data_IF_575958737515
#
_entry.id   IF_575958737515
#
_cell.length_a   1.000
_cell.length_b   1.000
_cell.length_c   1.000
_cell.angle_alpha   90.00
_cell.angle_beta   90.00
_cell.angle_gamma   90.00
#
_symmetry.space_group_name_H-M   'P 1'
#
loop_
_entity.id
_entity.type
_entity.pdbx_description
1 polymer ?
#
# COMPACT_ATOMS: atom_id res chain seq x y z
N UNK A 1 -2.65 -16.17 -32.60
CA UNK A 1 -2.75 -15.24 -32.34
C UNK A 1 -3.74 -14.57 -31.39
N UNK A 2 -2.81 -13.59 -30.46
CA UNK A 2 -3.22 -13.43 -29.69
C UNK A 2 -2.89 -11.86 -29.38
N UNK A 3 -4.44 -11.02 -29.26
CA UNK A 3 -4.10 -9.25 -29.47
C UNK A 3 -4.39 -8.78 -28.26
N UNK A 4 -5.08 -9.44 -27.20
CA UNK A 4 -5.31 -8.98 -25.75
C UNK A 4 -4.58 -8.42 -24.40
N UNK A 5 -3.29 -9.19 -24.64
CA UNK A 5 -2.49 -8.66 -23.70
C UNK A 5 -1.95 -7.51 -23.29
N UNK A 6 -1.35 -7.18 -25.16
CA UNK A 6 -0.55 -5.85 -24.76
C UNK A 6 -1.13 -4.46 -24.98
N UNK A 7 -2.62 -4.46 -25.65
CA UNK A 7 -3.48 -3.27 -24.88
C UNK A 7 -4.25 -3.21 -23.78
N UNK A 8 -4.09 -3.74 -22.44
CA UNK A 8 -4.40 -3.77 -21.51
C UNK A 8 -3.08 -2.99 -20.76
N UNK A 9 -2.06 -3.76 -20.96
CA UNK A 9 -0.76 -3.27 -20.93
C UNK A 9 -0.33 -1.75 -21.17
N UNK A 10 -0.74 -1.41 -22.26
CA UNK A 10 -0.70 -0.14 -22.94
C UNK A 10 -1.56 0.74 -22.10
N UNK A 11 -3.03 0.18 -21.68
CA UNK A 11 -3.73 1.25 -21.09
C UNK A 11 -3.50 1.80 -19.40
N UNK A 12 -2.66 0.76 -18.69
CA UNK A 12 -2.33 1.32 -17.46
C UNK A 12 -0.58 1.90 -17.57
N UNK A 13 0.52 1.71 -18.73
CA UNK A 13 1.04 2.30 -19.00
C UNK A 13 0.57 3.71 -19.71
N UNK A 14 -0.16 3.79 -20.57
CA UNK A 14 -0.99 4.91 -20.65
C UNK A 14 -1.78 6.11 -19.82
N UNK A 15 -2.57 5.40 -18.90
CA UNK A 15 -2.70 5.85 -17.56
C UNK A 15 -1.71 6.43 -17.13
N UNK A 16 -0.29 5.87 -16.87
CA UNK A 16 1.23 5.80 -16.28
C UNK A 16 1.53 7.39 -16.77
N UNK A 17 1.67 7.39 -17.73
CA UNK A 17 1.80 8.27 -18.87
C UNK A 17 1.20 9.62 -18.73
N UNK A 18 -0.28 9.55 -18.84
CA UNK A 18 -1.02 10.98 -18.79
C UNK A 18 -0.58 11.58 -17.30
N UNK A 19 -0.62 10.61 -16.61
CA UNK A 19 -0.27 11.40 -14.65
C UNK A 19 1.00 11.70 -14.49
N UNK A 20 2.25 11.10 -15.50
CA UNK A 20 3.10 11.69 -15.57
C UNK A 20 3.55 13.65 -16.00
N UNK A 21 2.85 13.06 -17.81
CA UNK A 21 2.78 14.74 -18.45
C UNK A 21 1.74 15.38 -17.50
N UNK A 22 0.84 15.26 -17.05
CA UNK A 22 -0.37 16.31 -15.99
C UNK A 22 0.87 16.82 -14.63
N UNK A 23 1.66 16.25 -14.35
CA UNK A 23 2.59 16.32 -13.16
C UNK A 23 3.38 17.23 -13.53
N UNK A 24 4.34 17.01 -14.96
CA UNK A 24 5.08 17.79 -15.60
C UNK A 24 4.41 18.89 -16.07
N UNK A 25 3.38 18.79 -16.80
CA UNK A 25 2.61 20.68 -17.06
C UNK A 25 2.13 21.47 -16.03
N UNK A 26 1.65 20.72 -14.97
CA UNK A 26 1.23 21.58 -13.91
C UNK A 26 2.59 22.12 -12.55
N UNK A 27 3.17 21.18 -13.06
CA UNK A 27 4.77 21.73 -11.87
C UNK A 27 5.93 21.84 -12.74
N UNK A 28 5.76 23.08 -13.53
CA UNK A 28 6.98 23.81 -14.41
C UNK A 28 8.12 23.83 -13.10
N UNK A 29 9.39 23.15 -13.85
CA UNK A 29 10.58 23.31 -13.70
C UNK A 29 10.88 23.90 -11.88
N UNK A 30 11.37 22.61 -11.03
CA UNK A 30 12.07 22.72 -9.69
C UNK A 30 13.33 21.59 -10.38
N UNK A 31 14.34 22.21 -10.83
CA UNK A 31 15.36 21.41 -10.73
C UNK A 31 16.27 22.71 -11.57
N UNK A 32 16.86 23.13 -10.42
CA UNK A 32 18.05 24.12 -10.70
C UNK A 32 19.03 24.32 -9.52
N UNK A 33 20.07 22.84 -9.02
CA UNK A 33 21.24 23.43 -8.95
C UNK A 33 21.41 24.43 -7.66
N UNK A 34 22.48 23.93 -6.76
CA UNK A 34 23.25 24.81 -6.46
C UNK A 34 24.55 23.27 -5.64
N UNK A 35 25.82 23.91 -5.97
CA UNK A 35 26.99 23.26 -5.71
C UNK A 35 27.64 22.40 -4.64
N UNK A 36 28.21 21.40 -4.14
CA UNK A 36 29.28 20.96 -3.31
C UNK A 36 30.41 21.77 -2.72
N UNK A 37 31.67 21.67 -1.59
CA UNK A 37 31.19 21.28 -0.51
C UNK A 37 31.99 22.47 0.21
N UNK A 38 32.04 22.38 1.73
CA UNK A 38 33.13 22.88 2.74
C UNK A 38 33.32 22.46 3.67
N UNK A 39 34.58 21.32 3.55
CA UNK A 39 35.41 20.83 4.85
C UNK A 39 35.48 21.76 5.56
N UNK A 40 35.36 21.36 7.29
CA UNK A 40 36.32 21.96 7.87
C UNK A 40 36.90 21.28 8.87
N UNK A 41 37.64 21.35 9.04
CA UNK A 41 39.01 20.47 10.28
C UNK A 41 39.06 21.24 11.17
N UNK A 42 38.90 21.07 12.39
CA UNK A 42 39.05 21.69 13.87
C UNK A 42 39.63 20.29 14.59
N UNK A 43 41.43 20.22 14.62
CA UNK A 43 42.07 19.19 15.64
C UNK A 43 42.12 19.80 17.08
N UNK A 44 42.27 18.93 17.92
CA UNK A 44 42.49 18.76 19.49
C UNK A 44 42.11 18.33 19.84
N UNK A 45 41.48 18.05 21.16
CA UNK A 45 42.99 17.26 21.53
C UNK A 45 42.63 15.56 22.15
N UNK A 46 43.54 14.76 22.31
CA UNK A 46 43.62 13.09 23.05
C UNK A 46 43.37 12.94 24.00
N UNK A 47 42.47 12.95 24.67
CA UNK A 47 43.14 12.44 25.97
C UNK A 47 42.48 10.66 25.89
N UNK A 48 43.97 10.36 25.92
CA UNK A 48 44.05 8.85 25.94
C UNK A 48 43.86 7.65 26.91
N UNK A 49 42.83 7.02 27.17
CA UNK A 49 42.88 5.84 28.19
C UNK A 49 42.38 4.38 27.52
N UNK A 50 43.15 3.18 27.78
CA UNK A 50 43.46 2.51 27.46
C UNK A 50 42.04 0.93 27.23
N UNK A 51 42.32 0.21 25.87
CA UNK A 51 40.74 -0.13 25.78
C UNK A 51 41.28 -2.15 26.47
N UNK A 52 40.76 -2.37 27.20
CA UNK A 52 40.13 -3.34 28.12
C UNK A 52 38.60 -3.41 29.41
N UNK A 53 37.70 -4.02 28.51
CA UNK A 53 36.71 -4.11 29.53
C UNK A 53 35.89 -3.35 29.21
N UNK A 54 34.96 -2.98 27.88
CA UNK A 54 33.25 -3.38 28.26
C UNK A 54 32.55 -4.05 26.86
N UNK A 55 32.67 -5.44 26.84
CA UNK A 55 32.57 -6.46 25.40
C UNK A 55 30.89 -6.13 26.18
N UNK A 56 30.22 -4.79 25.63
CA UNK A 56 29.22 -4.71 25.89
C UNK A 56 28.50 -5.66 24.44
N UNK A 57 27.79 -6.79 24.62
CA UNK A 57 26.77 -7.18 23.78
C UNK A 57 25.84 -6.41 23.39
N UNK A 58 26.32 -5.33 22.27
CA UNK A 58 25.02 -4.73 22.37
C UNK A 58 24.14 -6.13 20.70
N UNK A 59 22.56 -6.21 21.75
CA UNK A 59 21.84 -7.28 21.06
C UNK A 59 21.62 -6.33 19.78
N UNK A 60 22.00 -6.21 18.63
CA UNK A 60 21.65 -5.73 17.37
C UNK A 60 19.81 -5.73 17.46
N UNK A 61 19.32 -4.96 18.08
CA UNK A 61 17.97 -4.77 17.90
C UNK A 61 17.92 -4.53 16.46
N UNK A 62 17.44 -5.13 15.38
CA UNK A 62 16.98 -4.96 14.20
C UNK A 62 16.44 -3.28 13.95
N UNK A 63 17.39 -2.15 13.27
CA UNK A 63 16.90 -0.99 13.61
C UNK A 63 15.81 -0.56 12.69
N UNK A 64 14.26 -0.41 13.57
CA UNK A 64 13.31 -0.10 12.88
C UNK A 64 13.42 1.09 11.95
N UNK A 65 13.47 0.63 10.73
CA UNK A 65 13.44 1.05 9.23
C UNK A 65 12.52 2.51 9.39
N UNK A 66 12.94 3.42 9.71
CA UNK A 66 11.56 4.67 9.65
C UNK A 66 11.05 4.58 8.48
N UNK A 67 10.02 5.25 8.30
CA UNK A 67 8.82 5.66 7.31
C UNK A 67 10.19 7.14 6.53
N UNK A 68 10.28 6.76 5.10
CA UNK A 68 11.07 7.94 4.30
C UNK A 68 9.97 8.02 2.97
N UNK A 69 9.09 8.99 2.79
CA UNK A 69 8.18 9.22 1.80
C UNK A 69 8.95 9.39 0.37
N UNK A 70 10.06 9.91 0.74
CA UNK A 70 11.02 10.97 -0.46
C UNK A 70 11.91 9.70 -1.01
N UNK A 71 11.83 8.17 -0.20
CA UNK A 71 12.52 7.45 -1.21
C UNK A 71 11.44 6.28 -0.93
N UNK A 72 10.25 6.47 -1.14
CA UNK A 72 9.05 5.59 -1.36
C UNK A 72 9.29 4.37 -0.14
N UNK A 73 9.42 4.44 0.85
CA UNK A 73 9.47 3.79 2.11
C UNK A 73 8.73 4.00 2.95
N UNK A 74 8.29 2.53 3.16
CA UNK A 74 6.82 2.66 4.23
C UNK A 74 6.94 1.50 4.98
N UNK A 75 7.79 0.74 5.94
CA UNK A 75 8.08 -0.44 6.45
C UNK A 75 6.66 -0.20 7.07
N UNK A 76 6.60 -1.79 7.04
CA UNK A 76 4.85 -2.75 7.70
C UNK A 76 4.52 -1.81 7.31
N UNK A 77 4.11 -0.54 6.37
CA UNK A 77 2.46 0.14 6.28
C UNK A 77 1.34 0.11 5.44
N UNK A 78 0.43 -0.06 5.52
CA UNK A 78 -0.65 -0.15 4.66
C UNK A 78 -0.39 1.43 3.70
N UNK A 79 -0.40 1.60 2.42
CA UNK A 79 -0.02 2.50 1.60
C UNK A 79 -1.67 2.73 1.06
N UNK A 80 -1.66 3.90 0.64
CA UNK A 80 -2.61 4.34 -0.37
C UNK A 80 -2.33 5.54 -0.86
N UNK A 81 -3.43 5.58 -2.49
CA UNK A 81 -3.08 6.82 -3.19
C UNK A 81 -4.79 6.87 -3.96
N UNK A 82 -4.84 8.32 -4.25
CA UNK A 82 -6.29 8.04 -4.80
C UNK A 82 -6.24 7.43 -6.49
N UNK A 83 -7.06 6.62 -6.92
CA UNK A 83 -7.33 6.13 -8.31
C UNK A 83 -7.44 7.08 -9.58
N UNK A 84 -6.74 7.16 -10.61
CA UNK A 84 -7.03 8.09 -11.48
C UNK A 84 -8.62 8.17 -11.90
N UNK A 85 -9.05 9.52 -12.42
CA UNK A 85 -10.69 9.47 -12.69
C UNK A 85 -11.48 8.69 -11.63
N UNK A 86 -11.36 7.64 -11.04
CA UNK A 86 -12.34 7.86 -10.45
C UNK A 86 -12.56 8.21 -9.26
N UNK A 87 -11.37 8.44 -8.72
CA UNK A 87 -11.25 9.11 -7.41
C UNK A 87 -11.95 10.64 -7.72
N UNK A 88 -12.13 11.19 -8.68
CA UNK A 88 -12.61 12.67 -9.35
C UNK A 88 -13.82 12.59 -8.96
N UNK A 89 -14.90 11.35 -8.74
CA UNK A 89 -16.16 11.14 -8.82
C UNK A 89 -16.21 10.41 -7.20
N UNK A 90 -15.29 10.32 -6.68
CA UNK A 90 -15.75 9.08 -5.42
C UNK A 90 -14.52 8.95 -4.77
N UNK A 91 -14.16 10.16 -4.15
CA UNK A 91 -12.49 10.42 -3.17
C UNK A 91 -11.96 9.74 -2.48
N UNK A 92 -13.07 9.18 -1.86
CA UNK A 92 -12.21 8.02 -0.42
C UNK A 92 -12.11 6.85 -1.35
N UNK A 93 -12.08 6.61 -2.66
CA UNK A 93 -11.62 5.08 -3.59
C UNK A 93 -10.71 5.56 -4.08
N UNK A 94 -9.62 4.28 -3.71
CA UNK A 94 -8.14 4.60 -3.98
C UNK A 94 -7.28 3.15 -4.43
N UNK A 95 -6.33 3.26 -4.54
CA UNK A 95 -5.42 1.82 -4.41
C UNK A 95 -4.30 1.66 -3.36
N UNK A 96 -4.62 0.64 -3.10
CA UNK A 96 -4.03 0.19 -1.47
C UNK A 96 -2.58 -0.68 -2.33
N UNK A 97 -1.68 -0.46 -0.75
CA UNK A 97 -0.72 -1.17 -1.11
C UNK A 97 0.24 -1.39 0.13
N UNK A 98 0.70 -2.55 0.44
CA UNK A 98 1.40 -3.11 1.88
C UNK A 98 2.67 -3.08 1.62
N UNK A 99 3.38 -2.63 2.85
CA UNK A 99 5.13 -2.49 2.47
C UNK A 99 5.61 -3.54 3.09
N UNK A 100 6.80 -4.11 2.98
CA UNK A 100 7.59 -5.23 3.58
C UNK A 100 8.35 -4.63 4.75
N UNK A 101 9.06 -5.47 5.98
CA UNK A 101 9.89 -4.55 7.15
C UNK A 101 10.47 -4.07 6.26
N UNK A 102 11.46 -3.79 5.13
CA UNK A 102 12.71 -2.89 4.33
C UNK A 102 11.75 -1.94 3.51
N UNK A 103 10.76 -1.98 4.04
CA UNK A 103 9.66 -0.26 3.84
C UNK A 103 9.42 -0.49 1.50
N UNK A 104 9.94 -1.43 1.14
CA UNK A 104 9.53 -1.60 -0.24
C UNK A 104 7.96 -2.08 -0.21
N UNK A 105 7.09 -1.08 -1.25
CA UNK A 105 5.85 -1.40 -1.03
C UNK A 105 5.79 -2.70 -2.30
N UNK A 106 4.64 -3.78 -2.00
CA UNK A 106 4.16 -4.41 -2.68
C UNK A 106 2.08 -4.15 -2.95
N UNK A 107 1.94 -3.91 -4.14
CA UNK A 107 0.98 -3.39 -4.88
C UNK A 107 -0.11 -5.01 -5.76
N UNK A 108 -0.99 -4.83 -5.63
CA UNK A 108 -1.83 -5.99 -6.86
C UNK A 108 -1.94 -4.65 -7.86
N UNK A 109 -1.65 -4.57 -8.81
CA UNK A 109 -2.50 -3.55 -9.92
C UNK A 109 -2.50 -4.24 -11.45
N UNK A 110 -2.21 -5.55 -11.63
CA UNK A 110 -2.38 -6.05 -12.86
C UNK A 110 -2.41 -7.22 -12.93
N UNK A 111 -3.42 -8.02 -13.91
CA UNK A 111 -3.48 -9.57 -14.38
C UNK A 111 -2.24 -10.31 -13.99
N UNK A 112 -1.92 -10.72 -12.84
CA UNK A 112 -0.75 -12.22 -12.40
C UNK A 112 0.49 -11.51 -12.40
N UNK A 113 0.02 -10.33 -11.98
CA UNK A 113 1.68 -9.05 -11.57
C UNK A 113 1.39 -8.54 -10.32
N UNK A 114 2.29 -8.55 -9.01
CA UNK A 114 1.92 -8.24 -8.21
C UNK A 114 3.79 -6.71 -8.40
N UNK A 115 3.05 -5.20 -8.28
CA UNK A 115 4.41 -5.15 -8.63
C UNK A 115 5.39 -4.60 -7.35
N UNK A 116 6.11 -4.78 -7.49
CA UNK A 116 7.54 -4.67 -6.26
C UNK A 116 8.12 -3.03 -6.81
N UNK A 117 8.56 -2.41 -5.77
CA UNK A 117 8.70 -1.11 -5.23
C UNK A 117 8.47 0.23 -6.75
N UNK A 118 7.46 0.00 -7.06
CA UNK A 118 7.18 0.73 -7.91
C UNK A 118 5.20 0.91 -7.50
N UNK A 119 4.59 1.48 -6.96
CA UNK A 119 3.12 1.91 -6.61
C UNK A 119 2.59 2.27 -7.16
N UNK A 120 1.22 1.71 -7.66
CA UNK A 120 0.98 1.42 -8.95
C UNK A 120 0.32 2.95 -9.00
N UNK A 121 0.00 3.65 -10.25
CA UNK A 121 -1.23 4.73 -9.91
C UNK A 121 -0.35 6.60 -9.84
N UNK A 122 0.41 6.20 -8.55
CA UNK A 122 1.16 7.33 -8.20
C UNK A 122 2.13 7.47 -7.05
N UNK A 123 2.78 8.24 -6.25
CA UNK A 123 3.16 8.14 -4.96
C UNK A 123 2.03 7.88 -3.73
N UNK A 124 2.40 7.25 -2.62
CA UNK A 124 1.39 7.45 -1.15
C UNK A 124 1.41 8.48 -1.24
N UNK A 125 0.17 8.74 -0.75
CA UNK A 125 -0.62 10.13 -0.27
C UNK A 125 -1.00 9.75 0.92
N UNK A 126 -1.43 8.67 1.89
CA UNK A 126 -2.20 8.14 2.58
C UNK A 126 -0.95 6.87 3.18
N UNK A 127 -0.69 6.36 4.72
CA UNK A 127 -0.41 5.50 5.24
C UNK A 127 -0.74 5.06 6.58
N UNK A 128 -0.70 3.98 6.91
CA UNK A 128 -1.30 3.39 7.86
C UNK A 128 0.21 2.45 8.66
N UNK A 129 1.01 2.97 9.72
CA UNK A 129 2.24 1.92 10.02
C UNK A 129 1.18 0.95 11.20
N UNK A 130 2.21 -0.47 10.92
CA UNK A 130 1.55 -1.69 11.74
C UNK A 130 3.06 -1.46 11.99
N UNK A 131 2.37 -1.95 13.53
CA UNK A 131 3.33 -1.72 14.99
C UNK A 131 3.75 -3.20 15.51
N UNK A 132 4.70 -3.56 15.65
CA UNK A 132 4.79 -5.13 16.19
C UNK A 132 4.75 -4.77 17.63
N UNK A 133 5.10 -4.25 18.47
CA UNK A 133 5.75 -4.56 19.72
C UNK A 133 3.78 -3.78 20.00
N UNK A 134 3.36 -3.11 19.99
CA UNK A 134 1.23 -3.29 20.43
C UNK A 134 0.67 -4.43 20.11
N UNK A 135 1.22 -5.33 19.03
CA UNK A 135 -0.02 -6.58 18.47
C UNK A 135 0.82 -7.85 18.75
N UNK A 136 2.02 -8.09 18.96
CA UNK A 136 2.37 -9.27 19.75
C UNK A 136 2.10 -10.13 20.64
N UNK A 137 1.56 -8.96 21.42
CA UNK A 137 0.69 -9.71 22.73
C UNK A 137 -1.10 -10.75 22.25
N UNK A 138 -0.96 -10.11 20.57
CA UNK A 138 -2.17 -11.43 20.17
C UNK A 138 -1.44 -12.16 18.73
N UNK A 139 -0.70 -12.98 19.16
CA UNK A 139 -0.25 -13.68 18.22
C UNK A 139 -0.96 -14.97 19.08
N UNK A 140 -2.03 -15.64 19.28
CA UNK A 140 -2.83 -16.80 18.98
C UNK A 140 -1.78 -17.66 18.57
N UNK A 141 -1.25 -18.84 19.17
CA UNK A 141 -0.94 -20.10 18.16
C UNK A 141 -1.89 -20.38 17.66
N UNK A 142 -1.80 -21.06 16.71
CA UNK A 142 -2.69 -22.17 15.90
C UNK A 142 -2.56 -23.34 16.24
N UNK A 143 -2.80 -23.83 17.87
CA UNK A 143 -2.96 -24.91 18.27
C UNK A 143 -4.23 -25.98 17.47
N UNK A 144 -4.65 -26.09 16.36
CA UNK A 144 -5.68 -27.53 16.01
C UNK A 144 -5.96 -26.92 14.55
N UNK A 145 -4.93 -27.83 13.56
CA UNK A 145 -5.13 -28.31 12.68
C UNK A 145 -4.53 -29.30 12.05
N UNK A 146 -4.89 -30.93 13.07
CA UNK A 146 -4.55 -31.87 12.81
C UNK A 146 -4.31 -32.42 11.45
N UNK A 147 -3.92 -32.41 10.57
CA UNK A 147 -4.35 -32.97 9.13
C UNK A 147 -3.47 -34.22 8.92
N UNK A 148 -3.10 -35.42 8.88
CA UNK A 148 -1.86 -36.22 9.07
C UNK A 148 -1.33 -35.97 7.81
N UNK A 149 -0.22 -36.97 7.51
CA UNK A 149 0.74 -37.16 6.38
C UNK A 149 1.42 -36.97 5.93
N UNK A 150 2.50 -35.84 5.76
CA UNK A 150 3.71 -36.70 4.69
C UNK A 150 5.24 -35.74 5.76
N UNK A 151 6.15 -36.84 5.88
CA UNK A 151 7.47 -37.06 5.66
C UNK A 151 7.88 -35.64 6.63
N UNK A 152 8.83 -35.99 7.52
CA UNK A 152 10.15 -35.42 8.02
C UNK A 152 11.26 -34.85 7.43
N UNK A 153 11.56 -33.52 7.11
CA UNK A 153 13.11 -32.94 7.22
C UNK A 153 13.03 -32.34 8.51
N UNK A 154 14.05 -32.70 9.63
CA UNK A 154 14.61 -32.13 10.60
C UNK A 154 15.09 -30.80 10.72
N UNK A 155 14.63 -29.90 10.95
CA UNK A 155 15.49 -28.50 11.27
C UNK A 155 14.86 -27.78 12.30
N UNK A 156 15.13 -27.52 13.93
CA UNK A 156 14.86 -27.02 14.51
C UNK A 156 14.95 -25.82 14.94
N UNK A 157 14.57 -25.04 13.75
CA UNK A 157 13.63 -23.52 13.54
C UNK A 157 12.55 -23.50 14.19
N UNK A 158 12.54 -22.55 15.14
CA UNK A 158 11.14 -22.11 15.98
C UNK A 158 10.91 -21.25 14.83
N UNK A 159 9.43 -21.67 14.35
CA UNK A 159 8.62 -21.12 12.87
C UNK A 159 8.27 -19.71 13.27
N UNK A 160 9.26 -18.82 13.64
CA UNK A 160 8.90 -17.58 13.48
C UNK A 160 8.05 -16.85 12.51
N UNK A 161 6.90 -16.97 11.97
CA UNK A 161 6.68 -16.43 10.79
C UNK A 161 6.47 -14.68 10.33
N UNK A 162 7.33 -15.07 9.78
CA UNK A 162 8.19 -13.36 9.54
C UNK A 162 7.21 -13.12 8.90
N UNK A 163 7.44 -11.08 9.14
CA UNK A 163 6.33 -10.31 8.01
C UNK A 163 6.33 -10.36 6.57
N UNK A 164 7.74 -11.07 5.89
CA UNK A 164 7.94 -10.64 4.86
C UNK A 164 7.66 -12.10 4.17
N UNK A 165 7.55 -13.04 5.30
CA UNK A 165 7.06 -14.60 4.78
C UNK A 165 5.96 -14.76 4.59
N UNK A 166 5.00 -13.96 5.03
CA UNK A 166 3.20 -13.70 5.22
C UNK A 166 3.40 -12.98 3.85
N UNK A 167 4.17 -12.07 3.25
CA UNK A 167 3.91 -11.17 2.09
C UNK A 167 3.78 -11.95 0.82
N UNK A 168 5.46 -12.38 0.91
CA UNK A 168 5.62 -13.82 -0.21
C UNK A 168 4.65 -14.95 -0.24
N UNK A 169 4.08 -15.26 0.23
CA UNK A 169 2.92 -16.62 0.04
C UNK A 169 1.88 -15.73 -0.28
N UNK A 170 1.30 -14.76 0.10
CA UNK A 170 -0.27 -14.30 -0.51
C UNK A 170 0.39 -13.52 -1.61
N UNK A 171 1.58 -13.29 -2.03
CA UNK A 171 2.18 -12.78 -3.18
C UNK A 171 2.01 -14.13 -4.06
N UNK A 172 2.36 -15.15 -3.86
CA UNK A 172 2.82 -16.25 -4.64
C UNK A 172 1.69 -16.66 -5.28
N UNK A 173 0.47 -16.63 -4.40
CA UNK A 173 -1.14 -16.89 -4.31
C UNK A 173 -1.87 -15.76 -5.78
N UNK A 174 -1.57 -14.45 -5.88
CA UNK A 174 -2.54 -13.64 -6.51
C UNK A 174 -1.28 -13.16 -7.48
N UNK A 175 0.03 -13.96 -7.71
CA UNK A 175 0.63 -14.10 -9.23
C UNK A 175 -0.13 -15.08 -10.15
N UNK A 176 -1.40 -15.77 -9.73
CA UNK A 176 -2.16 -16.76 -10.53
C UNK A 176 -3.43 -16.02 -10.59
N UNK A 177 -3.84 -15.16 -9.91
CA UNK A 177 -5.47 -14.45 -10.06
C UNK A 177 -5.39 -13.47 -10.76
N UNK A 178 -6.26 -13.42 -11.25
CA UNK A 178 -6.57 -12.32 -12.70
C UNK A 178 -7.29 -11.32 -11.91
N UNK A 179 -6.36 -10.11 -12.30
CA UNK A 179 -6.96 -9.01 -11.58
C UNK A 179 -8.26 -8.30 -12.05
N UNK A 180 -9.14 -8.24 -11.31
CA UNK A 180 -10.65 -7.02 -11.81
C UNK A 180 -10.98 -6.15 -10.61
N UNK A 181 -10.94 -5.15 -11.18
CA UNK A 181 -11.14 -3.99 -10.47
C UNK A 181 -12.36 -3.84 -9.21
N UNK A 182 -13.55 -5.01 -9.35
CA UNK A 182 -14.83 -5.03 -8.92
C UNK A 182 -14.68 -6.47 -8.03
N UNK A 183 -13.69 -7.27 -8.08
CA UNK A 183 -13.99 -8.62 -7.85
C UNK A 183 -12.98 -9.32 -7.03
N UNK A 184 -11.48 -9.07 -7.63
CA UNK A 184 -10.13 -9.27 -7.15
C UNK A 184 -9.11 -8.33 -7.47
N UNK A 185 -9.29 -7.19 -6.25
CA UNK A 185 -8.45 -6.27 -6.72
C UNK A 185 -7.70 -5.96 -5.55
N UNK A 186 -6.91 -4.76 -5.25
CA UNK A 186 -5.75 -4.43 -4.19
C UNK A 186 -6.25 -4.07 -3.58
N UNK A 187 -7.47 -4.22 -2.67
CA UNK A 187 -8.02 -4.26 -1.54
C UNK A 187 -7.98 -5.84 -1.31
N UNK A 188 -8.63 -6.74 -2.24
CA UNK A 188 -8.59 -8.22 -1.85
C UNK A 188 -7.01 -8.66 -1.39
N UNK A 189 -5.94 -8.44 -2.04
CA UNK A 189 -4.69 -8.49 -1.35
C UNK A 189 -3.98 -8.10 -0.71
N UNK A 190 -4.07 -6.95 -0.28
CA UNK A 190 -4.14 -6.07 1.28
C UNK A 190 -4.75 -6.95 2.33
N UNK A 191 -5.87 -7.42 2.13
CA UNK A 191 -7.03 -8.39 2.94
C UNK A 191 -6.22 -9.13 3.64
N UNK A 192 -6.03 -10.15 2.22
CA UNK A 192 -5.70 -11.44 2.62
C UNK A 192 -3.82 -11.54 3.09
N UNK A 193 -3.41 -10.63 3.25
CA UNK A 193 -1.90 -10.48 3.83
C UNK A 193 -2.70 -10.07 5.40
N UNK A 194 -3.23 -8.87 5.49
CA UNK A 194 -3.69 -8.39 6.80
C UNK A 194 -4.19 -10.02 7.44
N UNK A 195 -5.02 -10.40 7.11
CA UNK A 195 -5.32 -11.51 7.41
C UNK A 195 -4.54 -13.08 7.98
N UNK A 196 -3.79 -12.98 7.18
CA UNK A 196 -2.60 -13.58 6.75
C UNK A 196 -1.09 -13.77 7.90
N UNK A 197 -1.63 -12.17 8.60
CA UNK A 197 -0.09 -12.12 9.61
C UNK A 197 -1.16 -12.29 10.90
N UNK A 198 -2.28 -12.32 11.10
CA UNK A 198 -3.50 -12.07 12.34
C UNK A 198 -3.76 -10.79 12.48
N UNK A 199 -3.60 -9.79 11.63
CA UNK A 199 -3.80 -8.70 12.42
C UNK A 199 -4.99 -8.40 12.92
N UNK A 200 -4.95 -7.55 13.90
CA UNK A 200 -6.04 -7.25 14.89
C UNK A 200 -7.34 -8.61 14.58
N UNK A 201 -6.78 -9.76 14.84
CA UNK A 201 -7.37 -11.21 14.78
C UNK A 201 -7.88 -11.64 13.46
N UNK A 202 -7.52 -10.85 12.23
CA UNK A 202 -7.89 -11.13 10.79
C UNK A 202 -9.45 -10.55 10.96
N UNK A 203 -9.99 -11.02 9.70
CA UNK A 203 -11.59 -10.89 9.30
C UNK A 203 -11.77 -9.58 8.46
N UNK A 204 -10.10 -9.30 8.05
CA UNK A 204 -10.49 -8.06 7.19
C UNK A 204 -10.99 -8.62 5.63
N UNK A 205 -11.77 -7.26 5.15
CA UNK A 205 -12.07 -7.38 4.09
C UNK A 205 -11.99 -6.26 3.16
N UNK A 206 -12.15 -6.34 1.59
CA UNK A 206 -11.95 -5.20 1.39
C UNK A 206 -12.87 -3.71 1.54
N UNK A 207 -13.92 -3.56 2.26
CA UNK A 207 -14.77 -2.87 2.48
C UNK A 207 -14.31 -2.15 3.77
N UNK A 208 -13.85 -2.84 5.44
CA UNK A 208 -13.64 -2.50 6.80
C UNK A 208 -12.00 -2.24 5.95
N UNK A 209 -11.25 -2.78 4.89
CA UNK A 209 -9.87 -2.35 4.67
C UNK A 209 -9.75 -0.42 4.19
N UNK A 210 -10.79 -0.57 3.39
CA UNK A 210 -10.77 0.91 2.60
C UNK A 210 -11.35 1.93 3.77
N UNK A 211 -12.45 1.68 4.94
CA UNK A 211 -12.97 1.85 5.77
C UNK A 211 -11.71 2.72 6.31
N UNK A 212 -10.74 1.62 7.17
CA UNK A 212 -9.43 1.84 7.98
C UNK A 212 -8.35 2.59 7.45
N UNK A 213 -8.14 2.72 5.80
CA UNK A 213 -7.30 3.36 5.27
C UNK A 213 -7.64 4.75 5.42
N UNK A 214 -9.28 4.95 5.08
CA UNK A 214 -9.69 5.97 5.05
C UNK A 214 -10.05 7.15 5.47
N UNK A 215 -10.41 6.48 7.15
CA UNK A 215 -10.57 7.60 8.61
C UNK A 215 -9.59 7.63 9.23
N UNK A 216 -8.71 6.71 9.06
CA UNK A 216 -7.24 6.28 10.27
C UNK A 216 -5.98 6.83 9.67
N UNK A 217 -6.32 6.93 8.05
CA UNK A 217 -4.59 7.05 7.42
C UNK A 217 -4.00 8.58 7.49
N UNK A 218 -3.28 8.48 7.90
CA UNK A 218 -1.84 9.36 8.18
C UNK A 218 -1.70 9.88 6.65
N UNK A 219 -1.67 11.66 6.32
CA UNK A 219 -1.38 12.00 5.34
C UNK A 219 0.40 12.18 5.35
N UNK A 220 1.08 11.48 4.06
CA UNK A 220 2.63 11.87 3.90
C UNK A 220 2.62 13.33 3.95
N UNK A 221 2.08 14.46 3.28
CA UNK A 221 2.07 15.61 3.49
C UNK A 221 0.70 16.33 3.13
N UNK A 222 0.57 17.90 3.23
CA UNK A 222 -0.29 18.69 3.04
C UNK A 222 -0.57 18.66 1.40
N UNK A 223 0.64 18.58 1.09
CA UNK A 223 1.07 18.45 -0.83
C UNK A 223 -0.16 17.04 -1.29
N UNK A 224 0.16 16.52 -0.56
CA UNK A 224 -0.12 14.98 -1.02
C UNK A 224 -1.82 14.69 -0.85
N UNK A 225 -2.50 15.54 0.78
CA UNK A 225 -3.69 15.82 0.86
C UNK A 225 -4.40 17.12 -0.62
N UNK A 226 -3.85 17.93 -1.04
CA UNK A 226 -4.42 19.20 -1.61
C UNK A 226 -4.08 18.09 -2.89
N UNK A 227 -3.46 17.43 -3.24
CA UNK A 227 -3.44 16.75 -4.59
C UNK A 227 -4.44 15.62 -4.79
N UNK A 228 -4.48 15.18 -3.74
CA UNK A 228 -5.76 14.36 -3.82
C UNK A 228 -7.44 14.46 -3.87
N UNK A 229 -7.70 15.55 -3.31
CA UNK A 229 -9.25 16.11 -3.61
C UNK A 229 -8.90 17.11 -4.58
N UNK A 230 -7.75 17.70 -4.83
CA UNK A 230 -8.04 18.95 -6.09
C UNK A 230 -8.70 18.18 -7.50
N UNK A 231 -8.43 17.51 -7.92
CA UNK A 231 -9.10 16.84 -8.96
C UNK A 231 -11.19 16.76 -8.62
N UNK A 232 -11.38 16.14 -7.82
CA UNK A 232 -12.49 15.63 -6.87
C UNK A 232 -13.12 17.30 -6.76
N UNK A 233 -13.13 18.01 -6.52
CA UNK A 233 -13.02 19.55 -6.51
C UNK A 233 -13.58 20.22 -7.39
N UNK A 234 -12.28 20.23 -8.53
CA UNK A 234 -12.28 21.03 -9.96
C UNK A 234 -13.78 19.72 -10.58
N UNK A 235 -13.82 18.97 -10.78
CA UNK A 235 -14.69 17.84 -11.45
C UNK A 235 -15.77 18.20 -10.90
N UNK A 236 -15.98 18.33 -9.71
CA UNK A 236 -17.84 18.57 -8.58
C UNK A 236 -18.14 20.43 -9.30
N UNK A 237 -17.14 21.06 -9.15
CA UNK A 237 -17.40 22.62 -9.71
C UNK A 237 -18.28 22.66 -11.03
N UNK A 238 -17.18 21.80 -11.83
CA UNK A 238 -17.24 22.00 -12.99
C UNK A 238 -18.75 21.10 -13.49
N UNK A 239 -19.10 19.96 -13.19
CA UNK A 239 -20.48 19.04 -12.91
C UNK A 239 -21.30 19.89 -12.62
N UNK A 240 -21.23 21.02 -11.36
CA UNK A 240 -22.21 21.63 -10.80
C UNK A 240 -22.36 22.73 -12.12
N UNK A 241 -21.86 23.53 -12.45
CA UNK A 241 -21.74 24.41 -13.33
C UNK A 241 -22.59 24.49 -14.94
N UNK A 242 -22.40 23.31 -15.38
CA UNK A 242 -23.19 22.68 -16.23
C UNK A 242 -23.95 21.90 -15.98
N UNK A 243 -23.94 21.11 -15.05
CA UNK A 243 -25.15 20.00 -15.08
C UNK A 243 -26.04 20.36 -14.11
N UNK A 244 -25.89 20.88 -12.88
CA UNK A 244 -26.75 21.97 -11.85
C UNK A 244 -26.87 20.30 -11.12
N UNK A 245 -28.21 20.38 -10.85
CA UNK A 245 -29.03 19.07 -9.58
C UNK A 245 -28.68 17.89 -10.52
N UNK A 246 -28.94 17.90 -11.66
CA UNK A 246 -28.96 16.34 -12.42
C UNK A 246 -27.74 16.16 -12.45
N UNK A 247 -26.51 16.42 -12.01
CA UNK A 247 -25.26 16.12 -12.27
C UNK A 247 -24.83 15.30 -10.71
N UNK A 248 -25.52 16.26 -9.52
CA UNK A 248 -26.02 15.55 -8.08
C UNK A 248 -26.73 13.95 -8.00
N UNK A 249 -27.31 14.21 -9.21
CA UNK A 249 -28.42 12.87 -9.15
C UNK A 249 -27.34 12.27 -9.38
N UNK A 250 -27.08 11.97 -10.52
CA UNK A 250 -26.12 10.94 -11.13
C UNK A 250 -24.80 10.99 -10.27
N UNK A 251 -24.12 11.32 -10.18
CA UNK A 251 -23.14 11.54 -9.12
C UNK A 251 -23.54 10.67 -7.82
N UNK A 252 -24.99 10.96 -7.17
CA UNK A 252 -25.23 10.26 -5.98
C UNK A 252 -25.59 8.73 -6.47
N UNK A 253 -26.28 8.36 -7.68
CA UNK A 253 -26.77 7.39 -8.01
C UNK A 253 -25.14 6.48 -8.38
N UNK A 254 -24.09 6.90 -9.32
CA UNK A 254 -23.40 6.09 -9.62
C UNK A 254 -22.25 5.96 -8.00
N UNK A 255 -22.36 6.85 -7.09
CA UNK A 255 -22.15 6.22 -5.91
C UNK A 255 -22.36 5.08 -5.32
N UNK A 256 -24.03 5.09 -5.03
CA UNK A 256 -24.78 4.06 -4.44
C UNK A 256 -24.87 2.85 -5.16
N UNK A 257 -24.72 2.67 -6.41
CA UNK A 257 -24.34 1.70 -7.29
C UNK A 257 -23.03 0.90 -6.97
N UNK A 258 -22.04 1.40 -7.03
CA UNK A 258 -20.40 1.46 -6.72
C UNK A 258 -20.27 0.92 -5.42
N UNK A 259 -20.83 1.95 -4.09
CA UNK A 259 -20.63 1.27 -2.86
C UNK A 259 -21.12 0.33 -2.38
N UNK A 260 -22.40 0.17 -2.67
CA UNK A 260 -23.97 -0.68 -2.68
C UNK A 260 -23.35 -2.19 -3.80
N UNK A 261 -22.39 -1.98 -4.40
CA UNK A 261 -22.07 -3.37 -5.48
C UNK A 261 -20.87 -3.79 -4.12
N UNK A 262 -19.95 -3.38 -3.52
CA UNK A 262 -18.45 -3.06 -2.72
C UNK A 262 -19.62 -4.28 -1.34
N UNK A 263 -20.59 -3.24 -0.43
CA UNK A 263 -21.18 -3.90 0.31
C UNK A 263 -22.08 -5.52 -0.31
N UNK A 264 -22.27 -5.40 -0.96
CA UNK A 264 -23.92 -6.51 -1.34
C UNK A 264 -22.40 -7.71 -1.45
N UNK A 265 -21.35 -7.49 -2.11
CA UNK A 265 -20.40 -8.44 -2.94
C UNK A 265 -20.03 -8.86 -1.74
N UNK A 266 -19.73 -8.15 -0.53
CA UNK A 266 -18.41 -8.68 0.12
C UNK A 266 -19.45 -9.65 1.63
N UNK A 267 -20.51 -9.14 2.14
CA UNK A 267 -21.38 -9.74 3.16
C UNK A 267 -22.42 -10.42 2.95
N UNK A 268 -22.95 -9.93 1.52
CA UNK A 268 -24.08 -11.07 1.47
C UNK A 268 -23.70 -12.05 -0.12
N UNK A 269 -22.50 -12.02 -0.96
CA UNK A 269 -21.96 -12.99 -1.62
C UNK A 269 -20.99 -13.72 -1.13
N UNK A 270 -20.46 -14.49 -0.70
CA UNK A 270 -19.32 -15.26 -0.18
C UNK A 270 -17.93 -15.56 -1.40
N UNK A 271 -18.20 -15.57 -2.15
CA UNK A 271 -17.44 -16.24 -3.64
C UNK A 271 -17.62 -15.00 -4.71
N UNK A 272 -17.85 -13.86 -4.49
CA UNK A 272 -18.22 -12.40 -5.36
C UNK A 272 -16.94 -12.08 -5.42
N UNK A 273 -16.37 -11.54 -4.35
CA UNK A 273 -14.96 -11.08 -4.11
C UNK A 273 -14.28 -11.67 -3.05
N UNK A 274 -13.12 -12.33 -4.05
CA UNK A 274 -11.70 -12.58 -3.90
C UNK A 274 -11.09 -12.48 -2.65
N UNK A 275 -10.60 -12.84 -1.27
CA UNK A 275 -10.04 -12.34 -0.49
C UNK A 275 -9.13 -13.61 0.08
#
# INVERSE_FOLDING_TARGET
MHPTQTTHLSSIIALQLVNCYYCSSLFGSVCSSTLIPKCFTTMTMEANIDPENQLMIGENYPETVQIDPRRARFPRCIVWTPLPIISWFVPFIGHIGIGREDGVILDFAGPNFVFVDNFAFGAVTRYIQIDKDKECCTFPHPSAFKGEDQYEQDEPGHDTFTWDAALRKSTQEFQHRSYNLLTCNCHSFVANNLNRLGFHSGGWNVVNLAALIFLKGHWVSTASMVRSFLPFVLAFLLGLAFGGLTFLTYLAFFNFVLVGWFLLGTYCFKDLIHL
#
